data_IF_135322360433
#
_entry.id   IF_135322360433
#
_cell.length_a   1.000
_cell.length_b   1.000
_cell.length_c   1.000
_cell.angle_alpha   90.00
_cell.angle_beta   90.00
_cell.angle_gamma   90.00
#
_symmetry.space_group_name_H-M   'P 1'
#
loop_
_entity.id
_entity.type
_entity.pdbx_description
1 polymer ?
#
# COMPACT_ATOMS: atom_id res chain seq x y z
N UNK A 1 20.20 -10.88 -5.32
CA UNK A 1 19.30 -9.55 -5.40
C UNK A 1 17.73 -10.23 -5.71
N UNK A 2 17.20 -10.92 -6.61
CA UNK A 2 15.24 -11.58 -6.58
C UNK A 2 15.04 -11.85 -5.50
N UNK A 3 15.51 -12.50 -4.16
CA UNK A 3 14.76 -13.24 -3.28
C UNK A 3 14.90 -11.85 -2.31
N UNK A 4 16.03 -11.31 -1.94
CA UNK A 4 15.86 -9.62 -1.23
C UNK A 4 14.71 -9.38 -1.73
N UNK A 5 14.76 -8.41 -3.09
CA UNK A 5 13.79 -7.89 -3.36
C UNK A 5 11.98 -8.21 -3.04
N UNK A 6 11.96 -9.93 -3.44
CA UNK A 6 10.41 -10.45 -3.19
C UNK A 6 9.96 -10.45 -1.45
N UNK A 7 11.34 -10.63 -1.12
CA UNK A 7 10.81 -10.74 0.54
C UNK A 7 10.57 -9.18 0.74
N UNK A 8 11.47 -8.09 0.35
CA UNK A 8 10.87 -6.63 0.09
C UNK A 8 9.41 -6.08 0.01
N UNK A 9 9.28 -6.40 -1.06
CA UNK A 9 7.95 -6.22 -1.88
C UNK A 9 6.69 -6.97 -1.27
N UNK A 10 6.71 -8.06 -0.13
CA UNK A 10 5.64 -9.11 0.31
C UNK A 10 5.65 -8.19 1.68
N UNK A 11 6.68 -7.94 2.41
CA UNK A 11 6.63 -7.19 3.62
C UNK A 11 6.06 -5.46 3.26
N UNK A 12 6.68 -4.86 2.17
CA UNK A 12 5.93 -3.88 2.28
C UNK A 12 3.94 -3.61 1.83
N UNK A 13 3.84 -4.80 0.64
CA UNK A 13 2.74 -5.12 0.22
C UNK A 13 1.71 -5.45 1.50
N UNK A 14 2.03 -6.34 2.55
CA UNK A 14 1.50 -6.92 3.66
C UNK A 14 1.24 -5.75 4.39
N UNK A 15 2.45 -4.90 4.91
CA UNK A 15 1.79 -3.45 5.46
C UNK A 15 1.30 -2.58 4.99
N UNK A 16 1.56 -1.78 3.67
CA UNK A 16 -0.20 -1.36 2.66
C UNK A 16 -1.27 -2.02 2.96
N UNK A 17 -1.10 -3.21 2.90
CA UNK A 17 -2.57 -3.86 3.32
C UNK A 17 -2.88 -3.60 4.41
N UNK A 18 -2.41 -3.44 5.51
CA UNK A 18 -2.74 -3.42 6.85
C UNK A 18 -3.31 -1.94 7.30
N UNK A 19 -2.99 -0.92 6.74
CA UNK A 19 -2.72 0.44 6.75
C UNK A 19 -3.87 0.86 5.78
N UNK A 20 -4.18 0.04 4.88
CA UNK A 20 -5.45 0.57 3.80
C UNK A 20 -6.39 0.05 4.76
N UNK A 21 -6.38 -1.15 5.42
CA UNK A 21 -7.78 -2.06 5.67
C UNK A 21 -8.10 -1.13 7.50
N UNK A 22 -6.79 -0.21 7.80
CA UNK A 22 -6.78 0.50 8.74
C UNK A 22 -7.93 1.98 8.35
N UNK A 23 -7.64 2.15 7.29
CA UNK A 23 -8.21 3.66 6.57
C UNK A 23 -9.62 3.31 6.58
N UNK A 24 -10.00 1.82 5.89
CA UNK A 24 -11.37 1.46 5.67
C UNK A 24 -12.45 1.16 6.62
N UNK A 25 -11.52 1.03 7.76
CA UNK A 25 -11.98 0.71 9.21
C UNK A 25 -12.31 2.26 9.53
N UNK A 26 -11.39 3.29 9.27
CA UNK A 26 -12.26 4.59 9.61
C UNK A 26 -13.43 4.75 8.99
N UNK A 27 -13.20 4.87 7.88
CA UNK A 27 -14.54 5.26 6.69
C UNK A 27 -15.76 4.55 7.11
N UNK A 28 -15.95 3.12 7.76
CA UNK A 28 -16.88 2.64 7.86
C UNK A 28 -17.09 2.88 9.10
N UNK A 29 -15.91 3.89 10.63
CA UNK A 29 -16.36 4.32 11.43
C UNK A 29 -17.36 5.72 11.27
N UNK A 30 -16.85 6.21 10.12
CA UNK A 30 -18.21 7.43 9.76
C UNK A 30 -18.96 7.13 9.42
N UNK A 31 -19.41 6.49 8.23
CA UNK A 31 -20.82 6.08 7.30
C UNK A 31 -20.26 4.99 6.68
N UNK A 32 -21.50 4.20 6.76
CA UNK A 32 -21.82 2.90 5.90
C UNK A 32 -20.94 3.27 4.43
N UNK A 33 -21.67 4.20 3.93
CA UNK A 33 -21.93 4.58 2.63
C UNK A 33 -20.12 5.21 2.17
N UNK A 34 -19.21 6.11 3.25
CA UNK A 34 -18.01 6.05 3.10
C UNK A 34 -16.84 5.13 2.69
N UNK A 35 -17.33 3.90 3.70
CA UNK A 35 -16.77 2.26 3.73
C UNK A 35 -17.06 1.91 2.50
N UNK A 36 -18.21 1.91 1.76
CA UNK A 36 -18.90 0.87 0.92
C UNK A 36 -17.85 1.68 -0.55
N UNK A 37 -18.11 3.11 -0.70
CA UNK A 37 -17.63 3.60 -1.88
C UNK A 37 -16.31 3.67 -1.94
N UNK A 38 -15.11 3.69 -0.71
CA UNK A 38 -14.29 3.58 -0.48
C UNK A 38 -13.73 2.39 -1.30
N UNK A 39 -14.47 1.01 -1.07
CA UNK A 39 -14.11 -0.63 -1.05
C UNK A 39 -14.16 -0.52 -2.52
N UNK A 40 -15.65 -0.09 -2.70
CA UNK A 40 -15.62 -0.22 -4.91
C UNK A 40 -15.30 0.68 -5.20
N UNK A 41 -14.46 1.67 -4.72
CA UNK A 41 -14.18 2.95 -5.68
C UNK A 41 -13.21 3.26 -5.22
N UNK A 42 -11.40 2.76 -5.71
CA UNK A 42 -10.50 2.70 -4.98
C UNK A 42 -10.19 4.32 -5.08
N UNK A 43 -10.56 5.22 -5.92
CA UNK A 43 -10.06 6.80 -5.56
C UNK A 43 -10.94 7.46 -4.69
N UNK A 44 -11.76 7.07 -3.97
CA UNK A 44 -12.74 7.29 -3.07
C UNK A 44 -11.69 7.73 -1.52
N UNK A 45 -11.56 6.11 -1.61
CA UNK A 45 -10.86 6.29 -0.29
C UNK A 45 -9.48 7.52 -0.13
N UNK A 46 -8.85 8.02 -0.83
CA UNK A 46 -8.22 9.20 -0.76
C UNK A 46 -8.65 10.30 -1.20
N UNK A 47 -10.12 10.25 -1.28
CA UNK A 47 -11.11 11.97 -1.05
C UNK A 47 -11.61 12.26 0.43
N UNK A 48 -11.59 10.23 0.92
CA UNK A 48 -11.82 10.26 2.55
C UNK A 48 -10.89 10.51 3.48
N UNK A 49 -9.87 10.15 2.70
CA UNK A 49 -8.32 10.52 3.55
C UNK A 49 -8.09 11.82 3.46
N UNK A 50 -8.26 12.89 2.80
CA UNK A 50 -8.07 14.28 2.08
C UNK A 50 -9.20 14.90 3.11
N UNK A 51 -10.54 14.67 3.31
CA UNK A 51 -11.42 15.15 3.99
C UNK A 51 -11.70 14.65 5.76
N UNK A 52 -10.99 13.48 6.17
CA UNK A 52 -10.40 13.06 7.51
C UNK A 52 -9.19 13.04 7.65
N UNK A 53 -8.47 13.96 7.11
CA UNK A 53 -7.13 14.56 7.76
C UNK A 53 -6.36 14.22 8.89
N UNK A 54 -7.01 14.20 9.70
CA UNK A 54 -6.33 15.00 11.26
C UNK A 54 -6.87 12.95 11.60
N UNK A 55 -7.71 12.15 11.34
CA UNK A 55 -7.75 10.94 11.76
C UNK A 55 -6.91 10.28 10.71
N UNK A 56 -6.87 10.15 9.56
CA UNK A 56 -6.20 9.30 8.53
C UNK A 56 -5.01 10.07 8.16
N UNK A 57 -4.23 10.45 8.89
CA UNK A 57 -2.47 11.15 8.95
C UNK A 57 -2.06 10.01 8.83
N UNK A 58 -1.98 9.93 10.45
CA UNK A 58 -0.93 8.40 10.64
C UNK A 58 -1.41 7.17 10.08
N UNK A 59 -2.09 6.81 9.95
CA UNK A 59 -2.28 5.14 9.53
C UNK A 59 -1.75 5.45 7.75
N UNK A 60 -2.16 6.61 7.04
CA UNK A 60 -1.53 6.92 5.79
C UNK A 60 -0.21 7.74 5.48
N UNK A 61 0.21 8.08 6.43
CA UNK A 61 1.83 8.05 5.85
C UNK A 61 2.57 6.99 6.39
N UNK A 62 1.91 6.20 7.30
CA UNK A 62 2.29 4.74 7.11
C UNK A 62 2.38 3.58 5.95
N UNK A 63 1.30 4.09 5.52
CA UNK A 63 0.66 3.23 4.34
C UNK A 63 1.61 3.50 3.10
N UNK A 64 2.02 4.87 3.10
CA UNK A 64 3.05 5.60 2.51
C UNK A 64 4.86 5.06 2.49
N UNK A 65 4.89 4.69 3.68
CA UNK A 65 6.13 4.18 3.71
C UNK A 65 6.22 2.67 2.90
N UNK A 66 5.62 2.04 3.87
CA UNK A 66 5.38 0.41 3.25
C UNK A 66 4.98 0.38 1.85
N UNK A 67 4.31 1.59 0.84
CA UNK A 67 4.30 1.47 -0.20
C UNK A 67 5.65 1.39 -1.26
N UNK A 68 6.52 2.68 -0.90
CA UNK A 68 7.82 2.80 -1.24
C UNK A 68 8.68 1.86 -0.75
N UNK A 69 8.40 1.14 0.09
CA UNK A 69 9.45 -0.40 0.50
C UNK A 69 8.91 -1.31 -0.53
N UNK A 70 7.19 -1.48 -0.87
CA UNK A 70 7.17 -2.63 -1.65
C UNK A 70 7.47 -2.10 -3.05
N UNK A 71 7.83 -0.97 -3.30
CA UNK A 71 8.27 -0.77 -5.06
C UNK A 71 9.34 -0.91 -5.06
N UNK A 72 10.29 -0.31 -3.82
CA UNK A 72 11.68 -0.69 -3.85
C UNK A 72 11.87 -2.10 -4.28
N UNK A 73 11.69 -3.23 -3.27
CA UNK A 73 11.22 -4.25 -3.12
C UNK A 73 11.10 -5.12 -4.31
N UNK A 74 10.07 -4.44 -5.23
CA UNK A 74 9.76 -5.34 -6.71
C UNK A 74 10.18 -4.77 -7.86
N UNK A 75 11.23 -3.07 -7.58
CA UNK A 75 11.91 -3.18 -8.78
C UNK A 75 13.37 -3.70 -8.46
N UNK A 76 14.03 -4.15 -7.44
CA UNK A 76 15.25 -4.97 -6.94
C UNK A 76 14.89 -6.44 -7.60
N UNK A 77 13.80 -6.88 -7.08
CA UNK A 77 13.29 -8.15 -7.64
C UNK A 77 13.74 -8.60 -9.20
N UNK A 78 13.06 -7.80 -9.89
CA UNK A 78 13.04 -7.39 -11.16
C UNK A 78 14.13 -6.98 -11.42
N UNK A 79 15.18 -6.35 -11.24
CA UNK A 79 16.62 -5.84 -11.88
C UNK A 79 17.06 -7.69 -11.13
N UNK A 80 16.58 -8.24 -10.18
CA UNK A 80 17.84 -9.73 -10.16
C UNK A 80 17.68 -10.64 -11.21
N UNK A 81 16.03 -10.27 -11.81
CA UNK A 81 15.84 -11.31 -12.93
C UNK A 81 16.18 -10.83 -13.92
N UNK A 82 16.31 -9.57 -14.34
CA UNK A 82 16.58 -9.37 -15.30
C UNK A 82 17.73 -9.67 -15.84
N UNK A 83 18.68 -9.18 -14.83
CA UNK A 83 20.28 -9.45 -14.78
C UNK A 83 20.54 -11.04 -14.58
N UNK A 84 19.75 -11.93 -14.27
CA UNK A 84 20.11 -13.52 -14.66
C UNK A 84 19.75 -13.93 -15.60
N UNK A 85 18.80 -13.29 -16.84
CA UNK A 85 18.48 -13.57 -18.03
C UNK A 85 19.69 -13.45 -18.46
N UNK A 86 20.30 -12.00 -18.75
CA UNK A 86 21.26 -11.81 -19.27
C UNK A 86 22.43 -12.41 -19.44
N UNK A 87 23.01 -13.16 -18.38
CA UNK A 87 24.26 -13.49 -17.64
C UNK A 87 24.20 -15.12 -18.41
N UNK A 88 22.99 -15.74 -19.51
CA UNK A 88 22.75 -16.91 -19.95
C UNK A 88 22.90 -16.64 -21.04
#
# INVERSE_FOLDING_TARGET
MATLGMILSVVGGIGALIFTIQILILAFKTSLAWGLCSLLIPFVILVYIAKNWPACKTPFLRWLVCAVVAVIGSSLSMYGAFSGAMAQ
#
